data_IF_612081162423
#
_entry.id   IF_612081162423
#
_cell.length_a   1.000
_cell.length_b   1.000
_cell.length_c   1.000
_cell.angle_alpha   90.00
_cell.angle_beta   90.00
_cell.angle_gamma   90.00
#
_symmetry.space_group_name_H-M   'P 1'
#
loop_
_entity.id
_entity.type
_entity.pdbx_description
1 polymer ?
#
# COMPACT_ATOMS: atom_id res chain seq x y z
N UNK A 1 4.90 6.01 0.24
CA UNK A 1 4.90 5.23 -0.24
C UNK A 1 6.44 4.21 -0.28
N UNK A 2 7.33 4.65 0.73
CA UNK A 2 8.93 4.37 0.28
C UNK A 2 9.16 3.00 1.30
N UNK A 3 8.04 2.35 2.02
CA UNK A 3 8.42 0.78 2.86
C UNK A 3 8.63 -0.14 2.41
N UNK A 4 7.75 -0.11 1.04
CA UNK A 4 7.97 -1.67 -0.52
C UNK A 4 8.88 -1.83 -0.72
N UNK A 5 9.89 -0.62 -1.01
CA UNK A 5 11.17 -0.49 -1.86
C UNK A 5 12.31 -0.59 -0.91
N UNK A 6 12.11 -0.07 0.65
CA UNK A 6 12.93 -0.42 1.63
C UNK A 6 12.89 -1.54 1.75
N UNK A 7 11.90 -1.98 2.00
CA UNK A 7 12.12 -3.87 2.52
C UNK A 7 12.58 -4.71 1.41
N UNK A 8 12.34 -4.85 -0.07
CA UNK A 8 12.99 -5.46 -0.97
C UNK A 8 14.64 -5.08 -1.19
N UNK A 9 14.63 -3.95 -0.85
CA UNK A 9 16.14 -3.56 -0.97
C UNK A 9 17.08 -4.02 0.54
N UNK A 10 16.53 -4.08 1.09
CA UNK A 10 17.12 -4.47 2.93
C UNK A 10 17.04 -6.25 2.37
N UNK A 11 16.09 -6.86 2.22
CA UNK A 11 16.38 -8.38 1.87
C UNK A 11 17.23 -8.66 0.66
N UNK A 12 16.89 -8.09 -0.64
CA UNK A 12 17.42 -8.52 -1.41
C UNK A 12 19.23 -8.01 -2.27
N UNK A 13 19.62 -7.04 -1.48
CA UNK A 13 20.74 -6.07 -1.86
C UNK A 13 21.48 -6.36 -0.24
N UNK A 14 20.98 -6.20 1.05
CA UNK A 14 21.39 -6.58 2.08
C UNK A 14 21.20 -7.96 2.34
N UNK A 15 20.60 -8.92 1.96
CA UNK A 15 20.35 -10.31 2.58
C UNK A 15 19.74 -10.63 3.85
N UNK A 16 19.27 -9.26 4.74
CA UNK A 16 18.37 -9.28 5.77
C UNK A 16 17.26 -10.59 5.54
N UNK A 17 17.14 -11.47 6.65
CA UNK A 17 15.75 -12.35 6.71
C UNK A 17 14.40 -11.07 6.93
N UNK A 18 13.47 -11.85 6.84
CA UNK A 18 11.98 -11.01 7.42
C UNK A 18 11.95 -10.71 8.76
N UNK A 19 12.14 -11.26 9.62
CA UNK A 19 12.54 -11.46 11.13
C UNK A 19 13.70 -9.83 11.49
N UNK A 20 14.17 -9.99 10.42
CA UNK A 20 15.59 -8.48 10.84
C UNK A 20 14.76 -7.69 10.42
N UNK A 21 13.98 -7.41 9.21
CA UNK A 21 13.85 -6.40 8.81
C UNK A 21 12.35 -5.75 9.69
N UNK A 22 11.51 -7.22 10.35
CA UNK A 22 10.51 -6.74 11.02
C UNK A 22 10.60 -5.86 12.74
N UNK A 23 11.97 -6.51 13.21
CA UNK A 23 11.97 -6.15 14.13
C UNK A 23 13.25 -4.07 13.51
N UNK A 24 13.90 -4.22 12.78
CA UNK A 24 14.49 -3.04 12.07
C UNK A 24 13.52 -2.00 11.67
N UNK A 25 12.17 -2.37 11.17
CA UNK A 25 11.33 -1.89 10.88
C UNK A 25 9.94 -1.45 11.46
N UNK A 26 10.04 -2.25 12.80
CA UNK A 26 8.70 -2.11 13.41
C UNK A 26 7.70 -2.39 12.48
N UNK A 27 7.44 -2.97 11.71
CA UNK A 27 6.60 -3.75 10.42
C UNK A 27 5.94 -5.06 10.77
N UNK A 28 4.63 -5.73 10.84
CA UNK A 28 4.31 -6.53 11.00
C UNK A 28 4.84 -7.78 9.76
N UNK A 29 5.34 -8.65 10.32
CA UNK A 29 6.42 -10.02 9.31
C UNK A 29 5.41 -10.16 7.77
N UNK A 30 4.03 -10.32 8.17
CA UNK A 30 2.98 -9.97 7.05
C UNK A 30 3.05 -9.01 5.05
N UNK A 31 3.30 -7.93 6.70
CA UNK A 31 3.55 -6.58 5.18
C UNK A 31 4.48 -6.55 4.76
N UNK A 32 5.79 -7.47 5.13
CA UNK A 32 7.14 -7.39 4.67
C UNK A 32 7.17 -8.73 4.02
N UNK A 33 6.24 -9.59 4.05
CA UNK A 33 5.79 -10.97 3.06
C UNK A 33 5.73 -10.70 1.87
N UNK A 34 4.12 -9.54 1.87
CA UNK A 34 3.57 -9.26 1.10
C UNK A 34 4.53 -8.09 0.19
N UNK A 35 4.95 -7.47 1.21
CA UNK A 35 6.02 -6.26 -0.08
C UNK A 35 7.32 -6.99 -0.62
N UNK A 36 7.31 -8.00 -0.17
CA UNK A 36 8.73 -9.25 -0.96
C UNK A 36 7.54 -9.97 -2.23
N UNK A 37 6.35 -10.47 -2.18
CA UNK A 37 5.82 -11.21 -2.99
C UNK A 37 5.50 -9.70 -3.92
N UNK A 38 5.19 -8.48 -3.41
CA UNK A 38 4.33 -8.23 -4.89
C UNK A 38 5.96 -7.29 -5.95
N UNK A 39 5.59 -7.51 -6.75
CA UNK A 39 6.58 -7.34 -8.33
C UNK A 39 6.35 -5.79 -8.09
N UNK A 40 5.54 -4.70 -8.06
CA UNK A 40 5.52 -3.29 -7.75
C UNK A 40 5.20 -3.08 -6.91
N UNK A 41 5.28 -1.77 -6.22
CA UNK A 41 4.69 -0.60 -4.87
C UNK A 41 3.29 -1.30 -5.63
N UNK A 42 2.36 -1.23 -4.05
CA UNK A 42 1.59 -1.53 -3.82
C UNK A 42 0.79 -0.39 -4.09
N UNK A 43 0.09 0.10 -5.20
CA UNK A 43 -1.11 0.50 -6.01
C UNK A 43 -2.40 0.67 -4.87
N UNK A 44 -2.66 1.76 -4.27
CA UNK A 44 -3.82 1.77 -3.51
C UNK A 44 -5.12 1.82 -4.54
N UNK A 45 -5.39 0.60 -4.90
CA UNK A 45 -6.80 0.71 -6.03
C UNK A 45 -8.37 0.58 -5.29
N UNK A 46 -8.91 1.49 -4.98
CA UNK A 46 -10.07 1.17 -3.96
C UNK A 46 -11.13 1.09 -5.31
N UNK A 47 -11.68 0.23 -5.50
CA UNK A 47 -12.92 0.38 -6.60
C UNK A 47 -14.09 1.29 -6.25
N UNK A 48 -14.32 2.31 -7.45
CA UNK A 48 -14.97 3.09 -6.92
C UNK A 48 -16.37 3.18 -6.77
N UNK A 49 -16.61 2.72 -5.35
CA UNK A 49 -17.95 2.21 -4.47
C UNK A 49 -19.08 3.97 -4.87
N UNK A 50 -20.10 3.70 -5.02
CA UNK A 50 -20.87 4.81 -4.99
C UNK A 50 -20.58 5.72 -3.70
N UNK A 51 -20.88 6.62 -3.50
CA UNK A 51 -20.18 7.41 -2.41
C UNK A 51 -22.18 7.80 -2.49
N UNK A 52 -22.39 8.31 -1.09
CA UNK A 52 -23.02 8.90 -0.95
C UNK A 52 -23.91 10.43 -1.31
N UNK A 53 -22.54 10.96 -2.16
CA UNK A 53 -23.22 12.05 -2.72
C UNK A 53 -23.39 11.90 -4.48
N UNK A 54 -22.91 10.64 -4.80
CA UNK A 54 -23.02 10.25 -5.92
C UNK A 54 -24.80 10.28 -6.08
N UNK A 55 -25.46 10.13 -5.49
CA UNK A 55 -26.89 10.52 -5.72
C UNK A 55 -27.98 11.64 -5.76
N UNK A 56 -26.92 13.06 -5.24
CA UNK A 56 -27.03 13.83 -5.18
C UNK A 56 -26.32 14.92 -6.24
N UNK A 57 -25.13 14.40 -6.89
CA UNK A 57 -24.41 15.01 -7.74
C UNK A 57 -24.63 15.63 -8.89
N UNK A 58 -26.07 15.26 -9.80
CA UNK A 58 -26.86 15.82 -10.58
C UNK A 58 -27.65 17.05 -10.34
N UNK A 59 -28.21 16.82 -8.72
CA UNK A 59 -28.56 18.17 -8.36
C UNK A 59 -27.65 19.12 -8.24
N UNK A 60 -26.47 19.09 -7.39
CA UNK A 60 -25.17 19.87 -7.16
C UNK A 60 -24.51 20.70 -8.53
N UNK A 61 -24.53 20.11 -9.12
CA UNK A 61 -24.01 20.01 -10.52
C UNK A 61 -25.56 21.26 -11.62
N UNK A 62 -26.08 21.26 -10.86
CA UNK A 62 -26.95 22.58 -11.42
C UNK A 62 -26.85 23.67 -10.61
N UNK A 63 -26.65 23.23 -9.48
CA UNK A 63 -26.60 24.78 -8.33
C UNK A 63 -25.12 26.00 -8.53
N UNK A 64 -24.10 25.09 -9.54
CA UNK A 64 -23.26 25.51 -9.89
C UNK A 64 -22.94 26.34 -11.43
#
# INVERSE_FOLDING_TARGET
MEDWALIRHLHLSEGLSQRAIERKLSIARDTVASALASDSPPKYERASSPSAISEFEPRIRALL
#
